data_IF_932073420436
#
_entry.id   IF_932073420436
#
_cell.length_a   1.000
_cell.length_b   1.000
_cell.length_c   1.000
_cell.angle_alpha   90.00
_cell.angle_beta   90.00
_cell.angle_gamma   90.00
#
_symmetry.space_group_name_H-M   'P 1'
#
loop_
_entity.id
_entity.type
_entity.pdbx_description
1 polymer ?
#
# COMPACT_ATOMS: atom_id res chain seq x y z
N UNK A 1 -19.67 2.34 3.47
CA UNK A 1 -18.09 1.85 3.10
C UNK A 1 -17.90 2.46 4.48
N UNK A 2 -16.94 1.63 5.22
CA UNK A 2 -16.29 1.48 6.19
C UNK A 2 -14.94 1.98 6.09
N UNK A 3 -14.65 3.39 6.35
CA UNK A 3 -13.02 3.18 6.43
C UNK A 3 -11.97 2.03 7.10
N UNK A 4 -11.12 2.28 6.47
CA UNK A 4 -9.94 1.21 7.20
C UNK A 4 -9.42 1.77 8.33
N UNK A 5 -9.05 0.98 9.72
CA UNK A 5 -8.62 1.70 10.74
C UNK A 5 -7.30 1.20 10.56
N UNK A 6 -6.17 1.60 10.21
CA UNK A 6 -4.51 1.25 10.19
C UNK A 6 -4.16 0.74 11.37
N UNK A 7 -4.52 1.32 12.79
CA UNK A 7 -4.23 1.21 13.71
C UNK A 7 -4.97 -0.99 14.18
N UNK A 8 -5.82 -1.04 13.45
CA UNK A 8 -6.42 -2.25 14.01
C UNK A 8 -5.43 -3.68 13.44
N UNK A 9 -4.13 -3.30 12.53
CA UNK A 9 -3.42 -4.08 11.69
C UNK A 9 -1.79 -4.18 12.29
N UNK A 10 -1.29 -5.38 12.21
CA UNK A 10 -0.24 -5.51 13.15
C UNK A 10 0.22 -4.79 14.12
N UNK A 11 -0.98 -4.76 15.56
CA UNK A 11 -0.64 -4.66 16.22
C UNK A 11 0.51 -5.07 17.45
N UNK A 12 0.72 -6.51 17.28
CA UNK A 12 1.88 -7.30 18.09
C UNK A 12 2.68 -6.93 17.20
N UNK A 13 2.95 -6.89 16.22
CA UNK A 13 4.11 -7.80 15.39
C UNK A 13 4.95 -5.83 15.96
N UNK A 14 3.97 -4.66 15.48
CA UNK A 14 4.68 -3.30 15.79
C UNK A 14 4.93 -3.31 17.51
N UNK A 15 4.64 -3.97 18.75
CA UNK A 15 4.95 -3.88 19.58
C UNK A 15 6.10 -4.74 19.51
N UNK A 16 6.42 -5.19 19.06
CA UNK A 16 7.86 -6.51 18.90
C UNK A 16 8.32 -5.86 17.97
N UNK A 17 8.64 -4.80 17.48
CA UNK A 17 9.39 -3.89 16.91
C UNK A 17 9.74 -3.11 17.72
N UNK A 18 9.03 -2.18 18.37
CA UNK A 18 9.23 -1.07 19.07
C UNK A 18 9.85 -1.59 20.64
N UNK A 19 9.87 -2.74 20.52
CA UNK A 19 10.28 -3.61 22.06
C UNK A 19 12.10 -3.41 21.84
N UNK A 20 12.32 -4.06 20.79
CA UNK A 20 13.54 -3.83 20.15
C UNK A 20 14.44 -2.86 20.12
N UNK A 21 13.46 -1.95 19.14
CA UNK A 21 14.32 -0.79 19.08
C UNK A 21 14.74 0.05 20.19
N UNK A 22 13.54 -0.11 21.38
CA UNK A 22 13.86 0.28 22.86
C UNK A 22 15.55 -0.58 23.19
N UNK A 23 15.51 -1.33 23.20
CA UNK A 23 16.41 -2.18 23.60
C UNK A 23 18.03 -2.02 22.99
N UNK A 24 17.78 -1.96 21.35
CA UNK A 24 18.87 -1.71 20.84
C UNK A 24 19.51 0.13 21.06
N UNK A 25 18.50 1.14 21.82
CA UNK A 25 18.64 2.17 21.90
C UNK A 25 19.61 2.63 23.08
N UNK A 26 18.76 1.47 24.11
CA UNK A 26 19.96 1.18 25.58
C UNK A 26 20.74 0.61 25.65
N UNK A 27 20.92 -0.37 24.51
CA UNK A 27 22.25 -0.80 24.80
C UNK A 27 23.89 -0.04 24.00
N UNK A 28 22.67 1.14 23.03
CA UNK A 28 23.69 1.74 22.39
C UNK A 28 24.45 2.89 23.62
N UNK A 29 23.29 3.27 24.86
CA UNK A 29 23.94 4.22 26.00
C UNK A 29 24.56 3.29 26.96
N UNK A 30 24.83 1.98 26.90
CA UNK A 30 25.64 1.30 27.48
C UNK A 30 27.11 1.37 27.32
N UNK A 31 27.52 1.61 28.40
CA UNK A 31 29.53 1.50 28.16
C UNK A 31 29.73 -0.20 27.69
N UNK A 32 30.49 0.75 26.52
CA UNK A 32 31.13 -0.57 25.28
C UNK A 32 31.55 -1.41 26.58
N UNK A 33 31.95 -3.00 26.10
CA UNK A 33 32.68 -3.91 27.02
C UNK A 33 34.15 -3.89 27.39
N UNK A 34 34.56 -3.35 26.35
CA UNK A 34 35.99 -2.77 26.25
C UNK A 34 36.17 -1.58 27.30
N UNK A 35 35.31 -0.63 27.77
CA UNK A 35 35.46 0.23 28.01
C UNK A 35 35.33 0.09 29.70
N UNK A 36 33.99 -0.92 29.62
CA UNK A 36 33.83 -1.49 31.51
C UNK A 36 34.76 -1.86 31.75
N UNK A 37 35.76 -2.89 30.68
CA UNK A 37 37.11 -3.96 31.21
C UNK A 37 38.07 -2.91 31.50
N UNK A 38 38.17 -1.68 31.40
CA UNK A 38 39.31 -0.54 31.60
C UNK A 38 39.11 0.03 32.81
N UNK A 39 37.78 0.20 33.18
CA UNK A 39 37.11 1.11 34.22
C UNK A 39 37.42 -0.54 35.57
N UNK A 40 37.40 -1.28 35.30
CA UNK A 40 37.42 -2.89 36.00
C UNK A 40 38.61 -2.42 36.67
N UNK A 41 39.62 -2.30 35.56
CA UNK A 41 40.90 -2.94 35.59
C UNK A 41 41.94 -1.46 36.45
N UNK A 42 41.54 -0.38 35.77
CA UNK A 42 41.85 0.70 36.88
C UNK A 42 41.12 1.35 38.20
N UNK A 43 40.45 0.45 38.31
CA UNK A 43 39.31 0.24 40.13
C UNK A 43 40.06 -0.71 41.06
N UNK A 44 40.80 -1.94 40.12
CA UNK A 44 41.61 -3.05 41.01
C UNK A 44 42.88 -2.72 41.67
N UNK A 45 43.45 -1.16 40.79
CA UNK A 45 44.68 -1.07 41.32
C UNK A 45 44.39 0.04 42.03
N UNK A 46 43.01 0.18 42.52
CA UNK A 46 42.86 1.72 43.57
C UNK A 46 42.20 0.73 45.19
N UNK A 47 41.61 -0.26 45.04
CA UNK A 47 41.07 -1.19 45.98
C UNK A 47 41.73 -1.71 46.94
N UNK A 48 42.28 -1.76 48.03
CA UNK A 48 42.72 -1.70 49.32
C UNK A 48 42.12 -2.95 50.21
N UNK A 49 40.32 -3.10 49.39
CA UNK A 49 39.75 -4.43 50.32
C UNK A 49 39.85 -5.61 49.49
N UNK A 50 39.96 -6.84 50.08
CA UNK A 50 40.80 -8.35 49.71
C UNK A 50 38.97 -8.97 48.99
N UNK A 51 38.18 -8.34 49.87
CA UNK A 51 36.66 -8.85 49.18
C UNK A 51 36.61 -8.48 48.08
N UNK A 52 36.80 -7.16 48.03
CA UNK A 52 36.22 -5.95 46.98
C UNK A 52 37.36 -6.20 45.60
N UNK A 53 38.47 -7.06 45.97
CA UNK A 53 39.52 -7.18 44.74
C UNK A 53 39.36 -8.61 43.98
N UNK A 54 38.53 -9.51 45.03
CA UNK A 54 38.56 -11.06 44.86
C UNK A 54 37.41 -10.68 43.06
N UNK A 55 36.04 -9.80 44.08
CA UNK A 55 34.94 -9.77 43.17
C UNK A 55 35.56 -8.82 41.83
N UNK A 56 36.55 -8.02 41.86
CA UNK A 56 36.52 -6.80 40.82
C UNK A 56 37.67 -8.31 39.91
N UNK A 57 38.62 -9.14 40.12
CA UNK A 57 39.04 -9.96 39.54
C UNK A 57 37.93 -11.04 39.08
N UNK A 58 37.18 -11.14 39.47
CA UNK A 58 36.07 -12.32 38.75
C UNK A 58 35.49 -11.52 37.77
N UNK A 59 34.94 -10.56 37.90
CA UNK A 59 34.26 -9.40 36.82
C UNK A 59 34.85 -9.48 35.33
N UNK A 60 36.36 -9.13 35.93
CA UNK A 60 37.43 -8.56 34.90
C UNK A 60 37.35 -10.08 33.87
N UNK A 61 38.10 -11.44 34.82
CA UNK A 61 37.78 -12.21 33.62
C UNK A 61 36.70 -12.98 33.16
N UNK A 62 35.36 -12.90 33.76
CA UNK A 62 34.38 -12.38 32.40
C UNK A 62 34.40 -11.73 31.52
N UNK A 63 34.61 -10.85 31.70
CA UNK A 63 34.47 -9.45 30.91
C UNK A 63 35.05 -9.94 29.40
N UNK A 64 36.57 -10.21 29.91
CA UNK A 64 37.96 -10.71 29.24
C UNK A 64 37.50 -11.74 28.24
N UNK A 65 36.65 -12.43 28.96
CA UNK A 65 36.35 -14.18 28.27
C UNK A 65 35.11 -13.73 27.62
N UNK A 66 34.04 -12.80 27.52
CA UNK A 66 33.00 -12.17 26.77
C UNK A 66 33.05 -11.48 25.65
N UNK A 67 34.21 -10.84 25.61
CA UNK A 67 35.06 -9.71 24.53
C UNK A 67 35.86 -11.51 23.39
N UNK A 68 36.68 -12.25 24.49
CA UNK A 68 37.61 -12.74 23.61
C UNK A 68 36.91 -14.15 22.53
N UNK A 69 35.82 -14.15 23.48
CA UNK A 69 34.69 -15.20 22.31
C UNK A 69 33.63 -15.06 22.27
N UNK A 70 33.32 -13.56 21.71
CA UNK A 70 32.39 -12.47 20.66
C UNK A 70 30.84 -13.05 21.90
N UNK A 71 31.15 -13.39 22.55
CA UNK A 71 29.21 -14.35 23.53
C UNK A 71 28.84 -13.11 23.85
N UNK A 72 28.93 -11.52 23.60
CA UNK A 72 27.67 -10.12 23.99
C UNK A 72 26.52 -10.30 22.76
N UNK A 73 26.81 -11.09 21.85
CA UNK A 73 25.59 -10.96 21.05
C UNK A 73 24.59 -11.49 21.16
N UNK A 74 23.17 -11.21 21.92
CA UNK A 74 21.88 -11.77 22.27
C UNK A 74 21.22 -11.67 20.70
N UNK A 75 20.03 -12.43 20.39
CA UNK A 75 19.37 -12.49 19.58
C UNK A 75 18.08 -11.33 20.03
N UNK A 76 18.03 -10.49 19.06
CA UNK A 76 16.78 -9.76 19.45
C UNK A 76 15.48 -9.45 20.15
N UNK A 77 15.09 -11.18 19.60
CA UNK A 77 14.09 -11.62 20.00
C UNK A 77 14.53 -12.69 21.24
N UNK A 78 13.98 -13.42 21.81
CA UNK A 78 13.88 -14.78 22.73
C UNK A 78 13.48 -15.38 21.79
N UNK A 79 14.37 -16.53 22.18
CA UNK A 79 14.07 -17.86 20.88
C UNK A 79 12.88 -18.66 21.16
N UNK A 80 12.29 -18.66 22.53
CA UNK A 80 11.29 -18.94 22.96
C UNK A 80 9.64 -18.20 22.32
N UNK A 81 9.82 -16.93 22.21
CA UNK A 81 9.30 -16.30 22.03
C UNK A 81 9.11 -15.96 20.12
N UNK A 82 10.55 -16.37 19.05
CA UNK A 82 10.63 -16.05 17.82
C UNK A 82 9.43 -16.76 17.14
N UNK A 83 8.87 -18.10 17.49
CA UNK A 83 7.52 -18.99 16.69
C UNK A 83 6.34 -18.03 17.22
N UNK A 84 6.54 -17.73 17.62
CA UNK A 84 4.98 -16.90 18.22
C UNK A 84 5.14 -15.24 17.34
N UNK A 85 6.05 -14.67 17.46
CA UNK A 85 6.40 -13.72 16.64
C UNK A 85 5.85 -13.69 15.23
N UNK A 86 6.46 -14.56 14.69
CA UNK A 86 6.57 -15.65 13.47
C UNK A 86 4.73 -15.72 12.93
N UNK A 87 4.24 -16.46 13.70
CA UNK A 87 3.01 -16.88 13.85
C UNK A 87 1.75 -15.59 13.95
N UNK A 88 2.26 -14.89 14.76
CA UNK A 88 1.49 -13.74 15.03
C UNK A 88 1.46 -12.64 13.58
N UNK A 89 2.62 -12.29 12.48
CA UNK A 89 2.78 -11.28 11.74
C UNK A 89 2.24 -12.77 10.53
N UNK A 90 2.16 -13.73 10.59
CA UNK A 90 1.30 -14.42 9.38
C UNK A 90 -0.11 -14.47 9.69
N UNK A 91 -0.73 -14.23 10.63
CA UNK A 91 -2.05 -13.90 11.23
C UNK A 91 -2.19 -13.03 10.67
N UNK A 92 -2.04 -11.87 11.29
CA UNK A 92 -2.05 -10.33 10.53
C UNK A 92 -1.76 -10.41 9.40
N UNK A 93 -0.66 -10.49 8.33
CA UNK A 93 -0.79 -10.53 7.31
C UNK A 93 -1.87 -11.24 6.32
N UNK A 94 -2.60 -12.55 7.00
CA UNK A 94 -3.59 -12.99 6.36
C UNK A 94 -4.90 -12.47 6.53
N UNK A 95 -4.93 -11.83 7.39
CA UNK A 95 -6.18 -10.56 7.54
C UNK A 95 -6.52 -9.54 7.06
N UNK A 96 -5.12 -9.43 6.67
CA UNK A 96 -4.95 -8.05 5.60
C UNK A 96 -5.03 -8.07 4.20
N UNK A 97 -4.74 -9.73 4.06
CA UNK A 97 -4.59 -10.27 2.61
C UNK A 97 -6.42 -10.06 2.41
N UNK A 98 -7.14 -10.75 3.14
CA UNK A 98 -8.47 -11.21 3.21
C UNK A 98 -9.62 -10.12 2.98
N UNK A 99 -8.95 -8.66 3.86
CA UNK A 99 -9.67 -7.59 3.42
C UNK A 99 -9.52 -6.82 2.71
N UNK A 100 -8.12 -6.87 1.64
CA UNK A 100 -7.80 -6.54 0.57
C UNK A 100 -8.26 -7.69 -0.94
N UNK A 101 -8.27 -8.97 -0.69
CA UNK A 101 -8.80 -9.71 -1.59
C UNK A 101 -10.60 -9.08 -1.55
N UNK A 102 -11.23 -8.58 -0.62
CA UNK A 102 -12.72 -8.40 0.01
C UNK A 102 -12.87 -7.23 -0.89
N UNK A 103 -12.24 -6.01 -0.70
CA UNK A 103 -12.25 -5.17 -1.48
C UNK A 103 -12.58 -4.93 -2.58
N UNK A 104 -11.22 -5.60 -3.32
CA UNK A 104 -10.75 -6.07 -4.77
C UNK A 104 -11.77 -6.50 -5.26
N UNK A 105 -12.99 -7.56 -4.75
CA UNK A 105 -14.12 -8.03 -5.28
C UNK A 105 -14.86 -7.09 -5.22
N UNK A 106 -15.20 -6.19 -4.04
CA UNK A 106 -16.64 -5.32 -4.12
C UNK A 106 -16.17 -4.07 -5.77
N UNK A 107 -14.70 -3.65 -5.78
CA UNK A 107 -14.17 -2.80 -6.75
C UNK A 107 -14.61 -3.31 -8.23
N UNK A 108 -14.63 -4.90 -8.18
CA UNK A 108 -14.60 -5.54 -9.24
C UNK A 108 -15.79 -5.74 -9.82
N UNK A 109 -17.23 -5.59 -8.93
CA UNK A 109 -18.78 -5.33 -9.06
C UNK A 109 -19.36 -4.19 -8.94
N UNK A 110 -18.82 -2.98 -8.68
CA UNK A 110 -18.44 -1.44 -8.78
C UNK A 110 -18.29 -1.15 -10.77
N UNK A 111 -17.11 -1.62 -11.08
CA UNK A 111 -16.57 -1.72 -12.51
C UNK A 111 -17.38 -2.06 -13.18
N UNK A 112 -17.79 -3.65 -12.89
CA UNK A 112 -18.78 -3.87 -14.37
C UNK A 112 -20.15 -3.74 -13.79
N UNK A 113 -20.69 -2.50 -13.00
CA UNK A 113 -21.77 -1.84 -12.98
C UNK A 113 -21.36 -0.56 -13.68
N UNK A 114 -20.33 -0.17 -13.65
CA UNK A 114 -20.30 1.31 -14.24
C UNK A 114 -19.73 0.92 -15.83
N UNK A 115 -19.59 0.52 -16.11
CA UNK A 115 -19.84 -0.61 -17.85
C UNK A 115 -21.05 -1.05 -18.30
N UNK A 116 -22.12 -1.79 -17.47
CA UNK A 116 -23.23 -2.10 -17.73
C UNK A 116 -24.19 -1.24 -17.85
N UNK A 117 -24.25 -0.31 -16.88
CA UNK A 117 -25.51 0.49 -16.89
C UNK A 117 -24.98 1.99 -17.11
N UNK A 118 -23.68 2.73 -16.82
CA UNK A 118 -23.85 4.06 -16.93
C UNK A 118 -22.77 4.89 -17.91
N UNK A 119 -21.86 3.64 -18.94
CA UNK A 119 -21.35 3.20 -19.88
C UNK A 119 -22.40 4.11 -21.13
N UNK A 120 -23.46 2.71 -21.42
CA UNK A 120 -24.53 2.50 -22.33
C UNK A 120 -25.45 3.84 -22.19
N UNK A 121 -25.63 3.95 -20.63
CA UNK A 121 -26.41 5.38 -20.57
C UNK A 121 -26.01 6.65 -21.17
N UNK A 122 -24.54 6.66 -20.38
CA UNK A 122 -23.63 8.05 -21.70
C UNK A 122 -23.98 8.36 -22.98
N UNK A 123 -23.92 6.71 -23.24
CA UNK A 123 -23.51 6.64 -25.15
C UNK A 123 -25.01 6.96 -25.47
N UNK A 124 -26.00 6.86 -25.06
CA UNK A 124 -27.41 6.62 -25.63
C UNK A 124 -27.75 8.40 -25.17
N UNK A 125 -27.56 9.38 -23.95
CA UNK A 125 -27.58 10.56 -23.77
C UNK A 125 -26.49 11.14 -25.10
N UNK A 126 -25.41 11.26 -25.00
CA UNK A 126 -24.47 11.41 -26.38
C UNK A 126 -25.04 11.69 -27.86
N UNK A 127 -25.48 10.30 -28.20
CA UNK A 127 -26.63 9.72 -29.14
C UNK A 127 -27.85 11.08 -29.66
N UNK A 128 -28.69 11.38 -28.29
CA UNK A 128 -29.51 12.27 -28.31
C UNK A 128 -28.97 13.55 -28.46
N UNK A 129 -28.15 13.87 -27.77
CA UNK A 129 -27.34 15.08 -27.79
C UNK A 129 -26.78 15.49 -29.36
N UNK A 130 -26.50 14.90 -30.27
CA UNK A 130 -26.51 14.92 -31.43
C UNK A 130 -27.48 14.95 -32.47
N UNK A 131 -28.39 14.37 -32.24
CA UNK A 131 -30.22 14.37 -32.62
C UNK A 131 -30.81 15.55 -32.51
N UNK A 132 -29.98 15.97 -31.62
CA UNK A 132 -30.89 17.31 -31.41
C UNK A 132 -30.60 18.61 -32.26
N UNK A 133 -29.30 18.43 -32.51
CA UNK A 133 -28.95 19.25 -33.97
C UNK A 133 -29.44 19.08 -35.05
N UNK A 134 -30.18 17.91 -35.51
CA UNK A 134 -30.77 17.61 -36.46
C UNK A 134 -31.91 18.66 -37.24
N UNK A 135 -32.39 19.17 -36.55
CA UNK A 135 -33.75 20.52 -37.10
C UNK A 135 -33.12 22.00 -37.17
N UNK A 136 -31.76 21.98 -36.69
CA UNK A 136 -31.13 22.98 -37.16
C UNK A 136 -30.57 23.21 -38.23
N UNK A 137 -29.91 22.04 -38.43
CA UNK A 137 -29.42 21.71 -39.84
C UNK A 137 -30.49 21.57 -41.09
N UNK A 138 -31.46 21.07 -40.48
CA UNK A 138 -32.81 21.03 -41.64
C UNK A 138 -33.35 22.39 -41.86
N UNK A 139 -33.93 23.38 -41.02
CA UNK A 139 -33.97 25.17 -40.92
C UNK A 139 -32.59 25.44 -41.92
N UNK A 140 -31.41 24.92 -41.20
CA UNK A 140 -30.58 26.03 -42.42
C UNK A 140 -30.49 25.54 -43.66
N UNK A 141 -30.30 23.86 -43.88
CA UNK A 141 -30.90 23.42 -45.51
C UNK A 141 -32.01 24.38 -45.93
N UNK A 142 -33.39 24.43 -45.48
CA UNK A 142 -34.20 24.91 -46.18
C UNK A 142 -34.24 26.59 -45.95
N UNK A 143 -32.94 27.65 -45.48
CA UNK A 143 -33.21 28.11 -45.92
C UNK A 143 -31.75 28.92 -46.55
N UNK A 144 -31.30 27.72 -47.46
CA UNK A 144 -30.03 27.82 -48.31
C UNK A 144 -30.23 28.06 -49.91
N UNK A 145 -29.46 28.60 -50.14
CA UNK A 145 -29.69 28.87 -51.42
C UNK A 145 -27.84 28.18 -52.18
N UNK A 146 -27.95 27.77 -53.83
CA UNK A 146 -27.44 26.60 -54.34
C UNK A 146 -27.42 27.16 -55.89
N UNK A 147 -25.96 27.29 -56.24
CA UNK A 147 -25.30 27.87 -57.23
C UNK A 147 -24.42 28.41 -57.85
N UNK A 148 -23.68 28.96 -58.99
CA UNK A 148 -22.76 29.36 -59.50
C UNK A 148 -22.95 30.59 -59.11
N UNK A 149 -21.90 31.11 -57.84
CA UNK A 149 -22.22 32.46 -57.01
C UNK A 149 -22.34 32.76 -55.73
N UNK A 150 -22.89 31.12 -54.92
CA UNK A 150 -22.96 31.33 -53.46
C UNK A 150 -21.65 31.07 -52.97
N UNK A 151 -21.21 32.07 -52.25
CA UNK A 151 -19.89 31.99 -51.54
C UNK A 151 -19.06 31.03 -50.90
N UNK A 152 -20.21 30.37 -50.24
CA UNK A 152 -19.54 28.90 -49.27
C UNK A 152 -21.19 27.56 -49.68
N UNK A 153 -20.44 26.69 -50.12
CA UNK A 153 -20.93 25.39 -50.40
C UNK A 153 -22.11 24.69 -49.06
N UNK A 154 -23.23 24.92 -48.97
CA UNK A 154 -24.20 24.17 -48.33
C UNK A 154 -23.27 22.72 -47.56
N UNK A 155 -22.58 21.83 -48.48
CA UNK A 155 -22.08 20.80 -47.73
C UNK A 155 -21.06 20.95 -46.26
N UNK A 156 -20.10 22.40 -46.46
CA UNK A 156 -19.24 22.74 -45.78
C UNK A 156 -20.06 23.10 -44.34
N UNK A 157 -21.25 24.14 -44.82
CA UNK A 157 -21.77 24.60 -43.67
C UNK A 157 -22.28 23.48 -42.70
N UNK A 158 -22.91 22.68 -43.40
CA UNK A 158 -23.31 21.73 -42.98
C UNK A 158 -22.56 20.73 -41.99
N UNK A 159 -21.20 20.58 -41.99
CA UNK A 159 -20.15 20.07 -41.68
C UNK A 159 -19.96 20.65 -40.61
N UNK A 160 -19.50 21.92 -40.29
CA UNK A 160 -19.69 22.76 -39.04
C UNK A 160 -20.55 22.30 -38.08
N UNK A 161 -21.54 22.36 -38.45
CA UNK A 161 -23.33 22.39 -37.95
C UNK A 161 -23.23 20.61 -37.21
N UNK A 162 -22.58 20.03 -37.92
CA UNK A 162 -22.43 18.26 -37.85
C UNK A 162 -21.70 18.25 -36.17
N UNK A 163 -21.91 17.43 -35.39
CA UNK A 163 -21.54 16.91 -34.39
C UNK A 163 -20.24 16.15 -34.07
N UNK A 164 -19.29 16.47 -33.99
CA UNK A 164 -17.80 15.71 -33.69
C UNK A 164 -18.10 14.15 -32.81
N UNK A 165 -17.61 13.27 -32.52
CA UNK A 165 -17.89 12.03 -31.53
C UNK A 165 -16.98 12.41 -29.92
N UNK A 166 -16.83 13.87 -29.73
CA UNK A 166 -16.45 14.51 -28.42
C UNK A 166 -16.89 15.72 -28.19
N UNK A 167 -17.80 15.87 -28.89
CA UNK A 167 -18.41 17.41 -29.48
C UNK A 167 -19.80 17.49 -27.99
N UNK A 168 -19.07 17.67 -26.59
CA UNK A 168 -20.84 17.99 -25.69
C UNK A 168 -19.78 17.22 -24.45
N UNK A 169 -21.03 17.45 -23.19
CA UNK A 169 -21.05 17.43 -22.10
C UNK A 169 -21.05 15.66 -21.58
N UNK A 170 -21.77 15.17 -22.31
CA UNK A 170 -21.64 13.49 -22.76
C UNK A 170 -20.85 13.22 -23.58
N UNK A 171 -20.43 13.37 -24.16
CA UNK A 171 -19.27 12.86 -24.86
C UNK A 171 -18.01 13.10 -24.10
N UNK A 172 -17.35 13.95 -23.23
CA UNK A 172 -16.67 14.70 -22.59
C UNK A 172 -16.85 13.22 -21.24
N UNK A 173 -18.00 13.47 -20.94
CA UNK A 173 -18.07 12.52 -19.32
C UNK A 173 -17.69 11.06 -19.90
N UNK A 174 -18.35 10.56 -21.12
CA UNK A 174 -17.86 8.97 -21.19
C UNK A 174 -16.17 8.72 -21.98
N UNK A 175 -15.80 9.51 -22.13
CA UNK A 175 -14.44 9.42 -22.62
C UNK A 175 -13.86 9.34 -21.03
N UNK A 176 -13.75 10.05 -20.52
CA UNK A 176 -12.88 10.26 -18.87
C UNK A 176 -13.92 8.92 -18.31
N UNK A 177 -14.86 8.40 -18.11
CA UNK A 177 -15.61 7.49 -17.78
C UNK A 177 -14.49 6.24 -17.94
N UNK A 178 -14.67 5.90 -19.35
CA UNK A 178 -13.94 4.90 -20.45
C UNK A 178 -12.54 4.67 -19.85
N UNK A 179 -11.76 5.89 -19.51
CA UNK A 179 -10.38 5.91 -18.72
C UNK A 179 -10.29 5.60 -17.38
N UNK A 180 -11.36 6.07 -16.85
CA UNK A 180 -11.37 5.53 -15.13
C UNK A 180 -11.73 3.81 -14.85
N UNK A 181 -12.44 3.53 -16.20
CA UNK A 181 -12.77 1.93 -15.76
C UNK A 181 -11.55 1.77 -16.02
N UNK A 182 -11.16 1.57 -17.78
CA UNK A 182 -9.80 0.97 -17.76
C UNK A 182 -8.56 1.36 -16.82
N UNK A 183 -8.14 2.37 -16.10
CA UNK A 183 -6.74 2.21 -14.75
C UNK A 183 -7.79 1.78 -13.54
N UNK A 184 -9.42 1.56 -13.04
CA UNK A 184 -9.91 0.44 -12.31
C UNK A 184 -9.35 -0.92 -12.56
N UNK A 185 -9.56 -1.24 -13.15
CA UNK A 185 -8.89 -2.39 -14.23
C UNK A 185 -7.94 -3.04 -13.96
N UNK A 186 -6.83 -2.22 -13.88
CA UNK A 186 -5.57 -2.51 -13.97
C UNK A 186 -5.38 -2.56 -12.21
N UNK A 187 -5.98 -2.42 -10.59
CA UNK A 187 -5.69 -3.05 -9.76
C UNK A 187 -6.28 -4.15 -9.59
N UNK A 188 -5.11 -4.96 -9.59
CA UNK A 188 -4.97 -6.51 -9.69
C UNK A 188 -5.80 -7.32 -9.00
N UNK A 189 -6.30 -8.68 -9.66
CA UNK A 189 -6.85 -9.45 -8.97
C UNK A 189 -7.15 -9.92 -7.86
N UNK A 190 -7.74 -11.11 -6.86
CA UNK A 190 -7.29 -11.26 -5.64
C UNK A 190 -6.14 -12.78 -5.91
N UNK A 191 -5.27 -12.52 -5.21
CA UNK A 191 -4.13 -13.06 -4.98
C UNK A 191 -4.89 -14.54 -4.41
N UNK A 192 -4.37 -16.05 -4.83
CA UNK A 192 -4.84 -16.53 -3.71
C UNK A 192 -4.01 -17.04 -2.77
N UNK A 193 -4.57 -16.75 -0.95
CA UNK A 193 -3.55 -16.84 -0.07
C UNK A 193 -3.69 -18.07 0.54
N UNK A 194 -3.68 -19.11 -0.19
CA UNK A 194 -3.32 -20.94 -0.03
C UNK A 194 -2.31 -21.04 0.63
N UNK A 195 -1.08 -20.25 0.06
CA UNK A 195 0.02 -20.68 1.21
C UNK A 195 0.73 -20.54 2.12
N UNK A 196 -0.15 -19.25 2.68
CA UNK A 196 0.00 -18.97 4.22
C UNK A 196 -0.94 -20.00 5.26
N UNK A 197 -2.11 -20.30 4.81
CA UNK A 197 -2.71 -21.18 5.15
C UNK A 197 -2.14 -22.30 5.95
N UNK A 198 -1.32 -22.82 4.57
CA UNK A 198 -0.48 -24.70 4.69
C UNK A 198 0.56 -23.88 6.01
N UNK A 199 1.07 -22.97 6.01
CA UNK A 199 2.14 -22.35 6.86
C UNK A 199 1.79 -22.30 8.24
N UNK A 200 0.30 -21.59 8.12
CA UNK A 200 -0.10 -21.65 9.64
C UNK A 200 -0.58 -23.34 10.27
N UNK A 201 -1.35 -24.19 9.27
CA UNK A 201 -1.75 -25.25 9.84
C UNK A 201 -0.25 -26.35 9.78
N UNK A 202 0.78 -26.14 9.67
CA UNK A 202 1.94 -27.06 9.55
C UNK A 202 2.59 -26.51 11.12
N UNK A 203 2.25 -25.87 11.75
CA UNK A 203 3.09 -25.32 12.91
C UNK A 203 2.47 -25.59 14.35
N UNK A 204 0.75 -26.76 13.89
CA UNK A 204 0.10 -26.72 14.91
C UNK A 204 0.54 -28.46 15.78
N UNK A 205 1.64 -28.68 15.04
CA UNK A 205 2.69 -30.10 15.34
C UNK A 205 2.93 -30.43 17.01
#
# INVERSE_FOLDING_TARGET
>A
MKLIDENQYFVESNKVIQVVLDNESLSEKKLKAADKLQLVKEQKTHTTSPEEYEELEMLEKELERKIRFNQLKYPAVPEDLRETVKRNAAVEQLEVDNTLNELKAELKDRVEYLESELLPLLDNIRKLESLKKVPDQIDFILKAEMGEGVSIPVSLMLRTLSPSNNEGQAGKALKDLNKTVASLKKIEVPVETKGLLDFLKRGKK
#
